data_IF_366474147111
#
_entry.id   IF_366474147111
#
_cell.length_a   1.000
_cell.length_b   1.000
_cell.length_c   1.000
_cell.angle_alpha   90.00
_cell.angle_beta   90.00
_cell.angle_gamma   90.00
#
_symmetry.space_group_name_H-M   'P 1'
#
loop_
_entity.id
_entity.type
_entity.pdbx_description
1 polymer ?
#
# COMPACT_ATOMS: atom_id res chain seq x y z
N UNK A 1 -27.28 3.86 16.50
CA UNK A 1 -26.78 5.73 15.62
C UNK A 1 -25.26 5.18 15.52
N UNK A 2 -25.12 5.25 13.97
CA UNK A 2 -23.13 4.67 13.75
C UNK A 2 -22.18 5.77 14.44
N UNK A 3 -21.46 4.86 14.54
CA UNK A 3 -20.38 6.21 15.53
C UNK A 3 -20.16 7.01 14.94
N UNK A 4 -19.48 8.30 15.38
CA UNK A 4 -19.11 9.79 15.14
C UNK A 4 -17.75 9.42 14.34
N UNK A 5 -16.99 10.21 13.36
CA UNK A 5 -15.91 10.17 12.61
C UNK A 5 -15.01 11.21 14.16
N UNK A 6 -13.71 10.17 14.17
CA UNK A 6 -12.86 10.83 15.08
C UNK A 6 -11.45 10.38 14.83
N UNK A 7 -11.05 12.10 15.40
CA UNK A 7 -9.17 11.41 15.19
C UNK A 7 -9.01 11.08 15.90
N UNK A 8 -7.54 9.90 15.68
CA UNK A 8 -7.35 9.03 16.29
C UNK A 8 -5.67 9.54 16.49
N UNK A 9 -5.33 10.13 17.78
CA UNK A 9 -3.90 10.03 18.38
C UNK A 9 -3.07 9.59 18.16
N UNK A 10 -2.12 9.42 17.39
CA UNK A 10 -0.91 8.94 17.04
C UNK A 10 -0.20 7.73 17.75
N UNK A 11 0.19 6.61 17.59
CA UNK A 11 0.65 5.65 18.33
C UNK A 11 1.93 5.87 19.07
N UNK A 12 2.99 6.80 17.88
CA UNK A 12 4.20 7.25 17.92
C UNK A 12 3.98 8.24 17.05
N UNK A 13 4.68 9.69 17.38
CA UNK A 13 4.49 10.77 16.35
C UNK A 13 5.02 10.91 15.11
N UNK A 14 4.72 11.75 14.62
CA UNK A 14 5.16 12.11 13.54
C UNK A 14 6.20 13.35 13.28
N UNK A 15 6.96 13.56 11.96
CA UNK A 15 7.85 14.47 12.48
C UNK A 15 6.93 16.40 12.32
N UNK A 16 5.71 15.96 12.36
CA UNK A 16 4.45 17.07 12.42
C UNK A 16 4.02 17.24 13.32
N UNK A 17 3.80 16.45 14.34
CA UNK A 17 3.17 15.72 15.24
C UNK A 17 1.34 15.96 14.71
N UNK A 18 1.09 15.88 13.82
CA UNK A 18 -0.31 15.90 13.47
C UNK A 18 -0.59 14.62 13.07
N UNK A 19 -1.85 13.80 13.79
CA UNK A 19 -2.63 13.12 13.35
C UNK A 19 -3.24 12.76 12.15
N UNK A 20 -2.17 11.72 11.22
CA UNK A 20 -2.65 11.43 10.20
C UNK A 20 -4.32 10.35 9.76
N UNK A 21 -4.74 9.76 11.19
CA UNK A 21 -5.64 8.80 11.11
C UNK A 21 -6.61 9.48 11.50
N UNK A 22 -8.09 8.69 11.49
CA UNK A 22 -9.47 9.14 12.24
C UNK A 22 -9.93 7.49 12.29
N UNK A 23 -10.70 7.24 13.36
CA UNK A 23 -11.26 5.96 13.70
C UNK A 23 -11.81 5.39 12.32
N UNK A 24 -12.89 5.79 11.58
CA UNK A 24 -13.28 5.33 10.31
C UNK A 24 -12.18 4.86 9.47
N UNK A 25 -11.47 5.80 9.41
CA UNK A 25 -10.16 5.57 8.19
C UNK A 25 -9.41 4.24 8.38
N UNK A 26 -9.19 4.17 9.79
CA UNK A 26 -8.64 3.09 10.53
C UNK A 26 -9.02 1.67 10.76
N UNK A 27 -10.24 1.76 10.77
CA UNK A 27 -10.82 0.49 10.94
C UNK A 27 -11.15 0.01 9.20
N UNK A 28 -11.63 0.98 8.15
CA UNK A 28 -11.78 0.72 7.00
C UNK A 28 -10.50 -0.02 6.32
N UNK A 29 -9.58 0.23 6.41
CA UNK A 29 -8.12 0.62 6.07
C UNK A 29 -7.52 -0.92 6.49
N UNK A 30 -7.68 -1.32 7.81
CA UNK A 30 -7.17 -2.40 8.82
C UNK A 30 -8.21 -3.64 8.23
N UNK A 31 -9.87 -2.95 7.52
CA UNK A 31 -10.63 -4.55 7.22
C UNK A 31 -9.76 -4.76 5.82
N UNK A 32 -9.76 -3.42 4.77
CA UNK A 32 -9.16 -3.89 3.53
C UNK A 32 -7.95 -4.69 3.16
N UNK A 33 -7.08 -4.32 4.37
CA UNK A 33 -5.48 -5.12 4.47
C UNK A 33 -6.18 -6.80 4.93
N UNK A 34 -7.15 -7.06 5.98
CA UNK A 34 -7.05 -8.21 6.17
C UNK A 34 -7.97 -9.01 5.45
N UNK A 35 -8.35 -8.73 4.59
CA UNK A 35 -9.51 -8.79 3.29
C UNK A 35 -8.09 -9.55 2.40
N UNK A 36 -7.20 -7.93 1.61
CA UNK A 36 -6.48 -8.35 1.03
C UNK A 36 -5.35 -9.07 1.03
N UNK A 37 -5.16 -9.55 2.84
CA UNK A 37 -4.02 -10.63 2.91
C UNK A 37 -4.38 -11.94 2.74
N UNK A 38 -5.71 -12.33 3.02
CA UNK A 38 -6.58 -13.75 2.72
C UNK A 38 -6.60 -14.10 1.27
N UNK A 39 -6.17 -12.64 0.32
CA UNK A 39 -6.54 -13.14 -1.12
C UNK A 39 -7.95 -12.46 -1.29
N UNK A 40 -8.34 -12.40 -0.27
CA UNK A 40 -9.95 -11.92 -0.72
C UNK A 40 -10.22 -10.12 -1.30
N UNK A 41 -9.34 -10.15 -2.80
CA UNK A 41 -9.56 -9.07 -3.29
C UNK A 41 -10.75 -8.12 -3.78
N UNK A 42 -12.13 -8.83 -3.55
CA UNK A 42 -13.20 -8.17 -3.93
C UNK A 42 -13.61 -7.64 -2.38
N UNK A 43 -13.36 -8.22 -1.39
CA UNK A 43 -13.96 -7.51 -0.12
C UNK A 43 -12.84 -6.89 0.43
N UNK A 44 -11.79 -6.53 -0.14
CA UNK A 44 -10.71 -5.62 0.29
C UNK A 44 -11.06 -4.55 -0.78
N UNK A 45 -11.64 -4.36 -2.23
CA UNK A 45 -11.87 -3.34 -2.60
C UNK A 45 -12.79 -2.25 -2.59
N UNK A 46 -13.74 -3.01 -1.88
CA UNK A 46 -15.02 -2.10 -0.90
C UNK A 46 -14.75 -1.86 0.59
N UNK A 47 -13.62 -2.32 0.92
CA UNK A 47 -13.47 -2.16 2.13
C UNK A 47 -12.64 -0.28 2.02
N UNK A 48 -11.66 -0.55 0.86
CA UNK A 48 -10.72 0.72 0.78
C UNK A 48 -11.95 1.54 -0.41
N UNK A 49 -12.72 1.63 -0.96
CA UNK A 49 -13.43 2.79 -1.47
C UNK A 49 -13.84 3.40 -0.10
N UNK A 50 -14.84 2.51 1.02
CA UNK A 50 -15.51 3.09 1.82
C UNK A 50 -14.05 3.79 3.00
N UNK A 51 -12.89 3.42 3.28
CA UNK A 51 -11.90 3.69 3.43
C UNK A 51 -11.24 5.88 2.72
N UNK A 52 -11.47 5.02 1.28
CA UNK A 52 -11.37 6.77 0.60
C UNK A 52 -12.32 7.67 0.93
N UNK A 53 -13.43 7.32 1.24
CA UNK A 53 -14.55 8.30 1.31
C UNK A 53 -14.18 9.01 2.78
N UNK A 54 -13.49 8.66 3.83
CA UNK A 54 -13.35 9.27 4.83
C UNK A 54 -11.79 9.52 4.72
N UNK A 55 -10.83 9.57 4.18
CA UNK A 55 -9.75 10.11 3.84
C UNK A 55 -9.54 11.46 3.15
N UNK A 56 -9.34 12.30 4.39
CA UNK A 56 -9.71 13.92 4.59
C UNK A 56 -7.96 14.42 4.14
N UNK A 57 -7.22 13.79 4.24
CA UNK A 57 -5.78 14.08 4.10
C UNK A 57 -4.44 13.71 3.29
N UNK A 58 -3.69 14.23 2.70
CA UNK A 58 -2.86 13.46 1.55
C UNK A 58 -2.29 11.74 2.61
N UNK A 59 -1.69 12.10 3.44
CA UNK A 59 -1.43 10.72 3.92
C UNK A 59 -2.33 9.64 4.05
N UNK A 60 -3.60 9.43 4.35
CA UNK A 60 -4.59 8.79 4.16
C UNK A 60 -4.87 8.40 2.98
N UNK A 61 -4.90 9.59 1.85
CA UNK A 61 -5.41 9.35 0.30
C UNK A 61 -4.89 8.27 -0.06
N UNK A 62 -2.81 8.79 0.05
CA UNK A 62 -2.27 7.94 -0.59
C UNK A 62 -2.06 6.64 0.21
N UNK A 63 -2.23 6.29 1.12
CA UNK A 63 -2.22 4.89 1.70
C UNK A 63 -3.40 4.05 1.38
N UNK A 64 -4.22 4.82 1.29
CA UNK A 64 -5.96 3.94 0.90
C UNK A 64 -5.21 3.85 -0.60
N UNK A 65 -5.15 4.84 -1.44
CA UNK A 65 -5.20 4.60 -2.86
C UNK A 65 -4.37 3.54 -3.23
N UNK A 66 -3.24 3.44 -2.38
CA UNK A 66 -1.86 2.60 -3.27
C UNK A 66 -2.21 1.16 -2.79
N UNK A 67 -2.83 0.57 -1.74
CA UNK A 67 -3.49 -0.78 -1.41
C UNK A 67 -5.03 -0.72 -2.44
N UNK A 68 -5.58 0.56 -2.78
CA UNK A 68 -6.68 -0.03 -3.63
C UNK A 68 -6.39 0.04 -5.11
N UNK A 69 -5.41 0.64 -5.43
CA UNK A 69 -4.90 0.26 -7.03
C UNK A 69 -4.23 -0.94 -7.19
N UNK A 70 -3.49 -1.47 -6.31
CA UNK A 70 -2.84 -2.94 -5.91
C UNK A 70 -4.50 -4.02 -6.19
N UNK A 71 -5.08 -3.86 -5.17
CA UNK A 71 -6.13 -4.74 -5.33
C UNK A 71 -7.28 -4.91 -6.92
N UNK A 72 -7.41 -3.57 -7.30
CA UNK A 72 -8.25 -3.30 -8.47
C UNK A 72 -7.19 -4.11 -9.58
N UNK A 73 -5.81 -3.85 -9.16
CA UNK A 73 -5.09 -4.36 -10.05
C UNK A 73 -5.09 -6.09 -10.59
N UNK A 74 -5.01 -6.71 -8.99
CA UNK A 74 -5.01 -8.55 -8.81
C UNK A 74 -6.49 -8.79 -9.21
N UNK A 75 -7.64 -7.63 -9.30
CA UNK A 75 -8.91 -7.90 -9.96
C UNK A 75 -8.99 -8.16 -11.69
N UNK A 76 -8.22 -7.55 -11.52
CA UNK A 76 -8.15 -7.30 -13.71
C UNK A 76 -9.00 -6.23 -13.77
N UNK A 77 -9.07 -5.23 -13.28
CA UNK A 77 -9.97 -3.73 -12.83
C UNK A 77 -9.52 -3.11 -13.16
N UNK A 78 -8.65 -2.47 -14.14
CA UNK A 78 -7.58 -2.14 -15.04
C UNK A 78 -7.70 -0.73 -14.88
N UNK A 79 -9.57 -0.59 -15.49
CA UNK A 79 -9.68 1.22 -15.38
C UNK A 79 -10.22 2.05 -14.58
N UNK A 80 -10.67 0.97 -13.46
CA UNK A 80 -10.91 1.76 -12.15
C UNK A 80 -9.56 1.83 -11.68
N UNK A 81 -8.62 1.00 -11.67
CA UNK A 81 -6.88 1.05 -11.18
C UNK A 81 -6.53 2.51 -11.50
N UNK A 82 -6.78 2.93 -13.06
CA UNK A 82 -6.27 4.12 -13.58
C UNK A 82 -7.06 5.45 -12.79
N UNK A 83 -8.29 5.25 -12.86
CA UNK A 83 -8.89 6.43 -12.17
C UNK A 83 -8.51 6.60 -10.42
N UNK A 84 -7.95 5.71 -9.62
CA UNK A 84 -7.42 5.56 -7.99
C UNK A 84 -6.46 6.36 -8.36
N UNK A 85 -5.57 6.86 -9.67
CA UNK A 85 -4.21 7.68 -9.53
C UNK A 85 -4.52 8.79 -10.10
N UNK A 86 -5.54 9.12 -10.97
CA UNK A 86 -5.81 10.78 -11.48
C UNK A 86 -5.67 11.94 -10.51
N UNK A 87 -6.25 11.75 -9.15
CA UNK A 87 -6.07 13.05 -8.13
C UNK A 87 -4.53 12.85 -7.39
N UNK A 88 -3.62 12.07 -7.97
CA UNK A 88 -2.25 11.90 -7.66
C UNK A 88 -0.97 12.85 -8.08
N UNK A 89 -0.68 13.80 -7.31
CA UNK A 89 -0.03 14.29 -8.30
C UNK A 89 1.43 14.70 -7.51
N UNK A 90 2.60 15.20 -8.06
CA UNK A 90 3.80 14.98 -7.15
C UNK A 90 4.14 16.31 -6.60
N UNK A 91 2.96 17.31 -6.17
CA UNK A 91 2.90 18.24 -4.93
C UNK A 91 2.22 17.78 -4.21
N UNK A 92 1.46 16.98 -3.55
CA UNK A 92 0.83 16.70 -2.76
C UNK A 92 1.62 17.11 -1.34
N UNK A 93 1.08 17.29 -0.20
CA UNK A 93 1.61 17.34 1.22
C UNK A 93 1.55 16.28 1.88
N UNK A 94 2.71 15.09 1.24
CA UNK A 94 2.75 13.89 2.21
C UNK A 94 3.54 13.85 3.17
N UNK A 95 3.52 14.03 4.65
CA UNK A 95 5.01 14.01 5.58
C UNK A 95 5.21 12.61 6.75
N UNK A 96 3.86 11.84 5.92
CA UNK A 96 4.28 10.08 7.09
C UNK A 96 4.00 9.24 5.89
N UNK A 97 3.35 9.30 4.78
CA UNK A 97 2.80 8.25 3.78
C UNK A 97 4.01 8.46 2.37
N UNK A 98 5.16 9.08 2.23
CA UNK A 98 5.81 9.24 1.65
C UNK A 98 6.25 7.90 0.49
N UNK A 99 6.56 6.96 1.10
CA UNK A 99 6.30 5.59 0.42
C UNK A 99 5.42 5.22 -0.65
N UNK A 100 4.11 5.13 0.01
CA UNK A 100 3.29 5.09 -0.79
C UNK A 100 2.46 6.23 -2.07
N UNK A 101 3.09 7.66 -1.76
CA UNK A 101 3.03 8.47 -2.66
C UNK A 101 4.07 8.09 -4.12
N UNK A 102 5.24 7.84 -2.97
CA UNK A 102 6.21 7.45 -4.51
C UNK A 102 5.73 6.69 -5.52
N UNK A 103 5.22 5.13 -5.15
CA UNK A 103 5.00 4.20 -5.45
C UNK A 103 3.89 4.52 -6.46
N UNK A 104 2.93 5.47 -6.44
CA UNK A 104 1.45 5.52 -7.30
C UNK A 104 1.88 6.44 -8.28
N UNK A 105 3.11 7.51 -7.91
CA UNK A 105 3.91 8.20 -9.10
C UNK A 105 4.40 7.18 -10.02
N UNK A 106 4.96 6.05 -9.57
CA UNK A 106 5.91 5.19 -10.41
C UNK A 106 4.57 4.29 -10.90
N UNK A 107 3.48 4.01 -10.35
CA UNK A 107 2.26 3.09 -11.30
C UNK A 107 1.55 4.11 -12.68
N UNK A 108 1.92 5.33 -12.41
CA UNK A 108 0.71 6.61 -13.09
C UNK A 108 2.26 6.63 -14.57
N UNK A 109 3.81 6.36 -14.23
CA UNK A 109 4.50 5.97 -14.53
C UNK A 109 5.32 7.62 -15.05
N UNK A 110 5.06 8.75 -14.19
CA UNK A 110 5.46 9.82 -13.68
C UNK A 110 7.35 9.49 -13.13
N UNK A 111 7.59 8.18 -12.56
CA UNK A 111 8.64 7.51 -11.96
C UNK A 111 9.22 6.69 -12.39
N UNK A 112 10.24 6.23 -12.95
CA UNK A 112 11.01 4.61 -13.20
C UNK A 112 11.19 4.04 -11.54
N UNK A 113 11.42 2.38 -11.85
CA UNK A 113 11.10 2.13 -10.55
C UNK A 113 12.37 2.10 -10.15
N UNK A 114 13.81 2.35 -11.26
CA UNK A 114 14.93 2.28 -9.93
C UNK A 114 15.12 3.28 -9.36
N UNK A 115 14.69 4.67 -9.46
CA UNK A 115 14.77 5.07 -7.97
C UNK A 115 13.90 4.58 -6.93
N UNK A 116 12.93 4.08 -7.09
CA UNK A 116 12.68 3.19 -6.00
C UNK A 116 13.09 1.96 -5.00
N UNK A 117 14.45 1.13 -6.27
CA UNK A 117 15.03 0.04 -6.21
C UNK A 117 16.08 0.60 -4.65
N UNK A 118 16.36 1.46 -5.05
CA UNK A 118 17.33 2.32 -4.10
C UNK A 118 16.72 2.10 -2.57
N UNK A 119 15.91 2.43 -2.70
CA UNK A 119 15.09 2.39 -1.13
C UNK A 119 14.79 0.98 -0.10
N UNK A 120 14.38 -0.22 -1.45
CA UNK A 120 14.82 -1.43 -1.00
C UNK A 120 15.75 -1.62 -0.65
N UNK A 121 17.03 -1.53 -1.25
CA UNK A 121 18.27 -1.67 -0.67
C UNK A 121 18.81 -0.97 0.83
N UNK A 122 18.03 0.04 1.12
CA UNK A 122 18.47 0.67 1.95
C UNK A 122 17.92 -0.10 3.51
N UNK A 123 16.59 -1.34 3.25
CA UNK A 123 15.89 -2.08 4.38
C UNK A 123 14.83 -1.77 5.01
N UNK A 124 14.80 -1.95 5.87
CA UNK A 124 13.47 -1.33 6.99
C UNK A 124 12.04 -1.53 6.86
N UNK A 125 11.27 -0.59 7.19
CA UNK A 125 9.83 -0.51 7.18
C UNK A 125 9.29 0.01 5.66
N UNK A 126 10.47 1.01 5.26
CA UNK A 126 10.16 1.53 3.68
C UNK A 126 10.48 0.57 2.36
N UNK A 127 11.87 -0.40 3.23
CA UNK A 127 12.23 -1.22 2.37
C UNK A 127 11.20 -2.30 1.74
N UNK A 128 10.66 -2.57 3.08
CA UNK A 128 9.52 -3.89 3.08
C UNK A 128 8.13 -3.25 2.56
N UNK A 129 7.59 -1.96 2.60
CA UNK A 129 6.66 -1.64 1.78
C UNK A 129 6.75 -1.36 0.01
N UNK A 130 8.13 -0.18 -0.15
CA UNK A 130 8.25 -0.04 -1.05
C UNK A 130 8.50 -1.67 -2.30
N UNK A 131 9.37 -2.42 -1.48
CA UNK A 131 9.49 -3.32 -2.20
C UNK A 131 8.08 -4.36 -2.88
N UNK A 132 7.37 -4.57 -1.64
CA UNK A 132 6.05 -5.70 -2.07
C UNK A 132 5.67 -4.27 -2.97
N UNK A 133 5.11 -2.83 -2.88
CA UNK A 133 4.88 -2.27 -4.23
C UNK A 133 5.13 -2.43 -5.39
N UNK A 134 6.64 -2.60 -5.14
CA UNK A 134 7.60 -2.99 -7.22
C UNK A 134 6.77 -4.71 -7.08
N UNK A 135 7.14 -5.30 -6.54
CA UNK A 135 6.97 -6.78 -6.54
C UNK A 135 5.57 -7.12 -7.11
N UNK A 136 4.20 -6.42 -6.35
CA UNK A 136 2.84 -6.71 -7.21
C UNK A 136 3.05 -5.63 -8.40
N UNK A 137 4.01 -4.61 -8.65
CA UNK A 137 3.64 -4.19 -10.35
C UNK A 137 4.61 -4.95 -11.25
N UNK A 138 5.19 -6.06 -10.72
CA UNK A 138 5.81 -7.09 -11.43
C UNK A 138 4.58 -7.85 -12.00
N UNK A 139 3.95 -8.82 -10.98
CA UNK A 139 2.89 -9.45 -10.83
C UNK A 139 1.47 -9.25 -11.91
N UNK A 140 1.06 -8.21 -11.19
CA UNK A 140 -0.32 -7.32 -12.78
C UNK A 140 0.60 -7.11 -14.13
N UNK A 141 1.69 -7.15 -14.54
CA UNK A 141 2.58 -7.32 -15.41
C UNK A 141 2.74 -8.60 -16.18
N UNK A 142 2.72 -9.38 -15.38
CA UNK A 142 2.79 -10.80 -15.98
C UNK A 142 4.71 -11.13 -16.18
N UNK A 143 4.95 -10.78 -15.10
CA UNK A 143 6.36 -11.11 -14.88
C UNK A 143 6.67 -11.59 -13.54
N UNK A 144 6.15 -12.52 -12.82
CA UNK A 144 6.01 -13.45 -11.77
C UNK A 144 7.26 -13.61 -11.44
N UNK A 145 8.43 -14.22 -12.26
CA UNK A 145 9.70 -14.25 -11.66
C UNK A 145 10.82 -13.15 -11.15
N UNK A 146 10.09 -12.26 -11.33
CA UNK A 146 11.06 -11.13 -10.96
C UNK A 146 10.00 -10.63 -9.74
N UNK A 147 8.96 -10.71 -9.53
CA UNK A 147 8.06 -10.55 -8.20
C UNK A 147 8.36 -11.53 -7.46
N UNK A 148 8.49 -12.69 -7.69
CA UNK A 148 9.04 -14.01 -6.81
C UNK A 148 10.41 -13.64 -6.23
N UNK A 149 11.36 -13.56 -6.80
CA UNK A 149 12.22 -12.65 -6.65
C UNK A 149 12.27 -11.37 -5.48
N UNK A 150 11.64 -10.53 -5.50
CA UNK A 150 11.56 -9.52 -4.83
C UNK A 150 10.96 -9.73 -3.84
N UNK A 151 9.62 -10.51 -3.86
CA UNK A 151 8.95 -11.37 -2.34
C UNK A 151 9.56 -11.76 -1.60
N UNK A 152 10.78 -13.06 -2.11
CA UNK A 152 11.83 -13.54 -1.28
C UNK A 152 12.99 -13.05 -0.89
N UNK A 153 13.20 -12.09 -1.42
CA UNK A 153 14.53 -11.03 -0.81
C UNK A 153 13.77 -10.11 0.40
N UNK A 154 12.55 -9.49 0.47
CA UNK A 154 11.79 -9.03 1.57
C UNK A 154 11.77 -9.72 2.65
N UNK A 155 11.04 -11.19 2.74
CA UNK A 155 11.08 -11.99 3.66
C UNK A 155 12.10 -12.43 4.24
N UNK A 156 13.40 -12.44 4.01
CA UNK A 156 14.51 -12.93 3.58
C UNK A 156 15.83 -12.09 4.22
N UNK A 157 15.32 -10.72 3.90
CA UNK A 157 16.53 -9.95 4.13
C UNK A 157 16.26 -8.45 5.55
N UNK A 158 14.47 -8.73 5.56
CA UNK A 158 13.65 -7.82 6.89
C UNK A 158 13.28 -8.33 7.59
N UNK A 159 13.86 -9.55 8.26
CA UNK A 159 13.30 -10.30 8.99
C UNK A 159 12.70 -9.61 10.43
N UNK A 160 14.10 -8.31 10.38
CA UNK A 160 13.43 -7.70 12.12
C UNK A 160 11.83 -6.79 11.91
N UNK A 161 11.67 -6.84 10.47
CA UNK A 161 10.30 -5.67 9.97
C UNK A 161 9.06 -7.28 9.82
N UNK A 162 8.99 -7.82 10.33
CA UNK A 162 7.71 -8.85 10.48
C UNK A 162 6.75 -8.23 10.58
N UNK A 163 6.43 -7.19 11.15
CA UNK A 163 5.22 -6.18 11.41
C UNK A 163 4.81 -5.41 10.69
N UNK A 164 5.67 -5.49 9.77
CA UNK A 164 5.44 -4.35 8.39
C UNK A 164 4.10 -5.23 7.65
N UNK A 165 3.24 -4.34 6.97
CA UNK A 165 2.65 -4.89 6.23
C UNK A 165 2.97 -5.31 4.48
N UNK A 166 3.88 -4.84 3.86
CA UNK A 166 4.67 -4.97 2.77
C UNK A 166 4.95 -6.57 3.36
N UNK A 167 5.91 -6.73 4.46
CA UNK A 167 6.69 -8.08 4.83
C UNK A 167 5.47 -8.88 4.86
N UNK A 168 4.15 -9.17 5.56
CA UNK A 168 3.13 -9.91 5.72
C UNK A 168 2.81 -10.19 4.52
N UNK A 169 2.35 -8.98 3.32
CA UNK A 169 1.72 -9.45 2.30
C UNK A 169 2.62 -10.38 1.52
N UNK A 170 3.86 -10.08 1.33
CA UNK A 170 5.13 -11.20 0.85
C UNK A 170 5.32 -12.47 1.17
N UNK A 171 4.58 -12.12 2.98
CA UNK A 171 4.56 -14.08 3.15
C UNK A 171 3.36 -14.12 2.79
N UNK A 172 2.39 -14.17 2.50
CA UNK A 172 0.96 -14.38 2.17
C UNK A 172 0.76 -14.67 0.51
N UNK A 173 1.64 -13.60 -0.11
CA UNK A 173 1.79 -13.83 -2.03
C UNK A 173 2.78 -15.28 -2.13
N UNK A 174 3.91 -15.72 -1.43
CA UNK A 174 4.53 -16.56 -1.71
C UNK A 174 4.50 -17.74 -1.41
N UNK A 175 3.08 -17.56 0.01
CA UNK A 175 2.12 -19.13 0.12
C UNK A 175 1.05 -19.38 -0.81
N UNK A 176 0.59 -18.25 -1.62
CA UNK A 176 -0.41 -18.78 -2.60
C UNK A 176 0.04 -19.30 -3.69
N UNK A 177 1.40 -18.38 -4.09
CA UNK A 177 2.26 -18.65 -5.87
C UNK A 177 2.61 -20.42 -5.16
N UNK A 178 2.96 -20.98 -4.44
CA UNK A 178 3.27 -22.68 -4.06
C UNK A 178 2.48 -23.33 -4.28
N UNK A 179 0.79 -22.78 -4.48
CA UNK A 179 0.02 -23.81 -4.84
C UNK A 179 -0.34 -24.08 -5.92
#
# INVERSE_FOLDING_TARGET
AARADEVEPDGQPNARNIPTGTLKTNIYYHLGLAHYLKGDFAGAAEAYQLCMQHSKNADMQVATAHWQYMTLRRLNRVADARKVLEPITASMDVFENGSYHKLLLMYKGETGTDALLSSVKAGGLDGATVGYGVANWHLYNTRSAEAQKILGDIVEQNTTQWAAFGYIASEAELARMRK
#
